data_IF_588390280301
#
_entry.id   IF_588390280301
#
_cell.length_a   1.000
_cell.length_b   1.000
_cell.length_c   1.000
_cell.angle_alpha   90.00
_cell.angle_beta   90.00
_cell.angle_gamma   90.00
#
_symmetry.space_group_name_H-M   'P 1'
#
loop_
_entity.id
_entity.type
_entity.pdbx_description
1 polymer ?
#
# COMPACT_ATOMS: atom_id res chain seq x y z
N UNK A 1 -9.02 -53.37 -27.98
CA UNK A 1 -8.56 -52.63 -28.44
C UNK A 1 -9.70 -50.82 -27.85
N UNK A 2 -9.32 -50.47 -26.34
CA UNK A 2 -10.11 -49.81 -25.74
C UNK A 2 -9.29 -47.83 -25.70
N UNK A 3 -10.48 -47.23 -26.03
CA UNK A 3 -9.86 -45.64 -25.83
C UNK A 3 -10.18 -45.26 -24.58
N UNK A 4 -9.28 -45.23 -23.30
CA UNK A 4 -9.16 -44.42 -22.47
C UNK A 4 -9.32 -42.86 -22.59
N UNK A 5 -10.39 -42.28 -22.15
CA UNK A 5 -10.31 -41.06 -23.05
C UNK A 5 -10.04 -40.13 -21.64
N UNK A 6 -9.16 -39.44 -21.71
CA UNK A 6 -8.38 -38.78 -20.15
C UNK A 6 -9.23 -37.42 -20.21
N UNK A 7 -10.37 -36.90 -19.31
CA UNK A 7 -10.59 -35.87 -19.08
C UNK A 7 -9.22 -34.83 -18.49
N UNK A 8 -8.20 -34.43 -18.83
CA UNK A 8 -7.90 -33.53 -18.87
C UNK A 8 -8.68 -31.72 -17.72
N UNK A 9 -9.09 -31.91 -16.58
CA UNK A 9 -9.81 -30.89 -16.00
C UNK A 9 -8.40 -29.55 -15.53
N UNK A 10 -8.95 -28.56 -16.31
CA UNK A 10 -7.79 -27.27 -16.41
C UNK A 10 -9.10 -26.39 -15.59
N UNK A 11 -8.24 -26.56 -14.26
CA UNK A 11 -8.28 -25.37 -13.14
C UNK A 11 -8.27 -24.58 -13.16
N UNK A 12 -8.65 -23.68 -13.87
CA UNK A 12 -8.93 -22.14 -13.65
C UNK A 12 -8.61 -21.88 -12.65
N UNK A 13 -7.46 -21.28 -11.75
CA UNK A 13 -7.22 -20.72 -10.69
C UNK A 13 -7.97 -18.95 -11.25
N UNK A 14 -8.80 -18.95 -11.18
CA UNK A 14 -9.07 -17.42 -11.22
C UNK A 14 -8.61 -16.36 -10.14
N UNK A 15 -7.86 -15.81 -10.51
CA UNK A 15 -7.36 -14.74 -8.92
C UNK A 15 -8.46 -13.52 -8.83
N UNK A 16 -8.93 -13.96 -7.42
CA UNK A 16 -10.55 -12.97 -6.88
C UNK A 16 -9.81 -11.56 -6.52
N UNK A 17 -9.93 -10.95 -8.17
CA UNK A 17 -9.43 -9.64 -7.50
C UNK A 17 -10.41 -9.23 -6.25
N UNK A 18 -9.75 -8.36 -5.17
CA UNK A 18 -10.53 -8.24 -3.69
C UNK A 18 -11.64 -6.99 -5.03
N UNK A 19 -12.79 -7.47 -4.17
CA UNK A 19 -14.26 -6.14 -4.37
C UNK A 19 -14.00 -4.30 -4.82
N UNK A 20 -13.82 -4.00 -5.76
CA UNK A 20 -13.43 -2.53 -6.01
C UNK A 20 -14.10 -1.84 -4.72
N UNK A 21 -13.52 -1.13 -4.31
CA UNK A 21 -14.73 -0.03 -2.67
C UNK A 21 -14.41 -0.69 -1.39
N UNK A 22 -14.30 -1.64 -1.19
CA UNK A 22 -14.12 -2.09 0.24
C UNK A 22 -12.91 -1.72 1.19
N UNK A 23 -12.77 -1.23 1.70
CA UNK A 23 -11.71 -0.61 2.54
C UNK A 23 -11.69 -1.93 3.73
N UNK A 24 -9.53 -2.26 3.42
CA UNK A 24 -9.73 -3.20 4.35
C UNK A 24 -8.83 -2.88 5.64
N UNK A 25 -9.71 -2.79 6.96
CA UNK A 25 -9.15 -2.85 8.42
C UNK A 25 -8.35 -3.64 9.47
N UNK A 26 -6.80 -3.49 8.81
CA UNK A 26 -6.07 -3.91 9.52
C UNK A 26 -6.80 -5.11 11.20
N UNK A 27 -6.99 -3.86 11.74
CA UNK A 27 -7.39 -3.74 13.32
C UNK A 27 -9.00 -4.62 13.41
N UNK A 28 -9.52 -4.71 12.46
CA UNK A 28 -10.64 -5.54 12.17
C UNK A 28 -10.18 -6.63 12.23
N UNK A 29 -9.30 -7.38 10.64
CA UNK A 29 -8.69 -8.83 10.97
C UNK A 29 -7.87 -9.25 11.95
N UNK A 30 -7.26 -8.32 12.83
CA UNK A 30 -6.72 -8.88 14.33
C UNK A 30 -7.63 -9.35 15.11
N UNK A 31 -8.72 -8.74 15.27
CA UNK A 31 -9.91 -9.13 15.89
C UNK A 31 -11.08 -10.09 15.64
N UNK A 32 -10.67 -10.47 14.00
CA UNK A 32 -11.52 -11.90 13.76
C UNK A 32 -10.04 -12.71 14.42
N UNK A 33 -9.01 -12.67 14.07
CA UNK A 33 -8.14 -13.76 14.27
C UNK A 33 -8.01 -13.64 15.63
N UNK A 34 -8.21 -13.11 16.92
CA UNK A 34 -8.31 -13.11 18.24
C UNK A 34 -10.03 -13.51 18.93
N UNK A 35 -10.82 -13.22 18.08
CA UNK A 35 -12.34 -14.37 18.44
C UNK A 35 -12.03 -15.57 17.92
N UNK A 36 -11.40 -16.11 16.87
CA UNK A 36 -11.22 -17.49 16.71
C UNK A 36 -10.29 -18.43 16.95
N UNK A 37 -8.95 -17.76 18.17
CA UNK A 37 -8.10 -17.77 18.65
C UNK A 37 -8.81 -18.14 20.50
N UNK A 38 -9.73 -17.25 20.84
CA UNK A 38 -10.51 -17.56 21.97
C UNK A 38 -11.24 -18.58 22.29
N UNK A 39 -11.91 -19.08 21.28
CA UNK A 39 -12.08 -19.69 20.84
C UNK A 39 -12.58 -21.41 21.08
N UNK A 40 -10.55 -21.59 20.84
CA UNK A 40 -9.91 -22.53 21.04
C UNK A 40 -8.76 -22.57 22.25
N UNK A 41 -8.70 -20.91 22.54
CA UNK A 41 -7.82 -20.99 23.60
C UNK A 41 -8.74 -20.40 24.69
N UNK A 42 -9.44 -21.00 25.71
CA UNK A 42 -10.22 -20.16 26.40
C UNK A 42 -9.48 -19.22 27.26
N UNK A 43 -10.29 -17.89 27.52
CA UNK A 43 -9.83 -16.89 28.04
C UNK A 43 -9.07 -15.72 27.98
N UNK A 44 -8.88 -15.36 26.53
CA UNK A 44 -8.31 -14.09 25.85
C UNK A 44 -9.06 -12.61 26.91
N UNK A 45 -7.74 -11.86 27.85
CA UNK A 45 -8.54 -10.89 28.26
C UNK A 45 -7.82 -9.41 27.23
N UNK A 46 -6.72 -9.32 26.97
CA UNK A 46 -6.36 -8.27 25.75
C UNK A 46 -5.62 -8.67 24.86
N UNK A 47 -5.55 -7.55 23.79
CA UNK A 47 -4.82 -8.16 22.65
C UNK A 47 -3.91 -6.78 22.10
N UNK A 48 -3.07 -6.24 21.86
CA UNK A 48 -3.14 -5.07 21.38
C UNK A 48 -2.18 -5.08 19.98
N UNK A 49 -1.96 -4.37 18.50
CA UNK A 49 -1.65 -4.48 17.48
C UNK A 49 -1.20 -2.99 17.29
N UNK A 50 -0.02 -2.93 17.88
CA UNK A 50 0.78 -1.38 18.07
C UNK A 50 1.49 -1.14 17.02
N UNK A 51 2.13 0.30 16.49
CA UNK A 51 3.37 0.16 15.77
C UNK A 51 4.76 -0.13 16.32
N UNK A 52 5.85 -0.66 15.76
CA UNK A 52 7.26 -0.96 16.61
C UNK A 52 7.57 0.23 16.93
N UNK A 53 8.13 1.01 18.27
CA UNK A 53 9.05 1.56 18.83
C UNK A 53 10.28 1.07 18.38
N UNK A 54 11.11 2.35 18.40
CA UNK A 54 12.72 2.27 18.24
C UNK A 54 13.53 1.56 18.86
N UNK A 55 14.22 0.32 18.18
CA UNK A 55 14.75 -0.50 19.01
C UNK A 55 14.68 -1.93 19.94
N UNK A 56 13.60 -1.69 20.52
CA UNK A 56 13.70 -3.33 21.14
C UNK A 56 11.80 -3.33 21.44
N UNK A 57 10.84 -3.28 20.50
CA UNK A 57 9.79 -3.63 20.13
C UNK A 57 8.95 -4.93 19.29
N UNK A 58 8.12 -5.59 20.07
CA UNK A 58 7.77 -6.66 19.03
C UNK A 58 6.62 -6.01 18.07
N UNK A 59 6.57 -5.24 17.66
CA UNK A 59 5.94 -4.14 17.20
C UNK A 59 5.40 -4.50 15.27
N UNK A 60 4.51 -4.06 14.66
CA UNK A 60 4.26 -4.20 13.11
C UNK A 60 5.05 -3.02 12.78
N UNK A 61 5.81 -3.11 11.64
CA UNK A 61 5.73 -1.98 10.86
C UNK A 61 5.46 -2.29 9.16
N UNK A 62 5.69 -0.91 8.76
CA UNK A 62 6.02 -1.46 7.31
C UNK A 62 6.73 -0.32 6.50
N UNK A 63 7.61 -1.21 6.10
CA UNK A 63 8.80 -0.63 4.92
C UNK A 63 7.65 0.30 3.66
N UNK A 64 8.91 1.51 3.51
CA UNK A 64 8.10 2.30 2.25
C UNK A 64 8.02 1.52 0.65
N UNK A 65 7.01 1.64 0.40
CA UNK A 65 7.04 0.62 -0.84
C UNK A 65 7.13 1.90 -2.48
N UNK A 66 7.65 1.16 -3.14
CA UNK A 66 7.56 2.15 -4.19
C UNK A 66 6.62 1.36 -5.18
N UNK A 67 5.93 2.74 -5.67
CA UNK A 67 4.72 2.94 -6.52
C UNK A 67 5.38 2.58 -7.82
N UNK A 68 4.57 1.28 -8.54
CA UNK A 68 4.61 1.10 -9.73
C UNK A 68 3.77 1.42 -10.18
N UNK A 69 4.47 2.36 -12.10
CA UNK A 69 2.74 2.68 -13.04
C UNK A 69 2.59 1.91 -14.30
N UNK A 70 1.94 1.73 -14.70
CA UNK A 70 1.80 1.02 -16.02
C UNK A 70 0.54 1.96 -16.75
N UNK A 71 0.23 2.05 -17.94
CA UNK A 71 -0.40 2.30 -19.02
C UNK A 71 -1.11 3.59 -18.92
N UNK A 72 0.40 4.59 -18.69
CA UNK A 72 0.41 6.01 -18.21
C UNK A 72 -0.45 6.42 -19.69
N UNK A 73 -1.61 7.51 -19.57
CA UNK A 73 -1.85 8.29 -20.87
C UNK A 73 -2.26 9.75 -20.63
N UNK A 74 -1.64 10.62 -21.32
CA UNK A 74 -0.68 10.71 -22.53
C UNK A 74 0.87 9.90 -22.08
N UNK A 75 1.35 9.62 -22.71
CA UNK A 75 3.11 8.84 -22.63
C UNK A 75 3.55 10.20 -22.29
N UNK A 76 4.13 10.55 -21.95
CA UNK A 76 5.27 11.66 -21.66
C UNK A 76 6.61 10.94 -21.18
N UNK A 77 7.58 11.18 -22.25
CA UNK A 77 8.63 10.48 -21.93
C UNK A 77 10.03 11.69 -21.63
N UNK A 78 10.91 11.55 -21.11
CA UNK A 78 12.37 12.25 -20.57
C UNK A 78 12.24 13.34 -21.30
N UNK A 79 12.33 13.23 -23.00
CA UNK A 79 12.40 14.15 -23.80
C UNK A 79 11.80 15.40 -24.20
N UNK A 80 10.91 14.78 -23.54
CA UNK A 80 9.18 15.88 -23.60
C UNK A 80 9.85 17.15 -22.26
N UNK A 81 10.00 16.16 -21.53
CA UNK A 81 10.14 17.73 -20.22
C UNK A 81 11.54 18.43 -20.37
N UNK A 82 12.64 17.91 -21.12
CA UNK A 82 13.33 18.81 -22.09
C UNK A 82 13.07 20.30 -22.85
N UNK A 83 12.27 19.87 -23.35
CA UNK A 83 11.54 20.91 -24.65
C UNK A 83 10.91 21.68 -23.50
N UNK A 84 10.51 21.96 -22.72
CA UNK A 84 9.08 22.51 -21.93
C UNK A 84 9.88 23.21 -20.75
N UNK A 85 9.34 24.39 -19.88
CA UNK A 85 10.00 24.59 -18.89
C UNK A 85 8.84 24.35 -17.77
N UNK A 86 9.66 23.11 -16.78
CA UNK A 86 8.35 23.15 -16.22
C UNK A 86 8.18 23.75 -14.72
N UNK A 87 7.19 24.28 -14.28
CA UNK A 87 7.24 24.79 -13.14
C UNK A 87 6.38 24.18 -12.05
N UNK A 88 5.58 23.27 -12.09
CA UNK A 88 4.67 22.59 -11.38
C UNK A 88 4.51 21.25 -11.40
N UNK A 89 5.13 20.01 -10.88
CA UNK A 89 4.55 18.52 -10.56
C UNK A 89 3.59 18.57 -9.03
N UNK A 90 2.45 18.65 -10.07
CA UNK A 90 1.34 17.81 -8.53
C UNK A 90 0.71 16.76 -8.90
N UNK A 91 1.12 15.40 -7.82
CA UNK A 91 0.77 14.56 -8.26
C UNK A 91 -0.41 13.87 -7.14
N UNK A 92 -2.01 13.53 -7.53
CA UNK A 92 -2.68 12.45 -7.16
C UNK A 92 -3.01 10.95 -7.19
N UNK A 93 -3.04 10.26 -6.32
CA UNK A 93 -3.07 8.84 -6.09
C UNK A 93 -4.96 8.68 -5.80
N UNK A 94 -5.48 8.04 -6.85
CA UNK A 94 -6.79 7.46 -6.29
C UNK A 94 -7.04 6.16 -6.04
N UNK A 95 -6.58 5.70 -5.18
CA UNK A 95 -6.42 4.31 -4.40
C UNK A 95 -8.04 3.61 -4.21
N UNK A 96 -8.22 2.63 -5.21
CA UNK A 96 -9.15 1.73 -5.62
C UNK A 96 -10.04 0.51 -4.17
N UNK A 97 -8.63 0.20 -3.52
CA UNK A 97 -8.60 -0.91 -2.75
C UNK A 97 -7.57 -0.62 -1.41
N UNK A 98 -8.35 0.46 -0.60
CA UNK A 98 -7.62 1.14 0.57
C UNK A 98 -7.51 0.04 1.95
N UNK A 99 -6.17 0.52 2.45
CA UNK A 99 -6.34 -0.71 3.60
C UNK A 99 -5.76 0.60 4.37
N UNK A 100 -6.56 0.57 5.73
CA UNK A 100 -6.26 1.38 7.20
C UNK A 100 -5.84 0.14 7.96
N UNK A 101 -4.63 0.67 8.47
CA UNK A 101 -3.75 0.45 9.69
C UNK A 101 -3.44 0.95 10.53
N UNK A 102 -2.95 0.81 11.58
CA UNK A 102 -2.48 1.35 12.82
C UNK A 102 -1.24 2.32 12.70
N UNK A 103 -0.42 1.58 12.03
CA UNK A 103 1.23 2.56 10.89
C UNK A 103 1.30 3.16 10.16
N UNK A 104 1.90 3.86 9.56
CA UNK A 104 1.86 4.35 8.40
C UNK A 104 2.11 3.72 7.11
N UNK A 105 1.21 3.39 6.00
CA UNK A 105 1.43 3.12 4.67
C UNK A 105 2.33 4.25 3.87
N UNK A 106 3.67 4.06 3.49
CA UNK A 106 4.41 4.99 3.00
C UNK A 106 4.56 3.84 0.97
N UNK A 107 4.34 5.61 0.22
CA UNK A 107 4.34 5.17 -0.91
C UNK A 107 5.77 6.13 -1.94
N UNK A 108 6.34 5.81 -3.10
CA UNK A 108 7.56 6.58 -3.23
C UNK A 108 6.91 6.48 -4.54
N UNK A 109 6.92 7.82 -4.97
CA UNK A 109 6.92 8.29 -6.74
C UNK A 109 7.86 9.28 -6.67
N UNK A 110 8.68 8.15 -7.99
CA UNK A 110 9.79 9.08 -8.40
C UNK A 110 9.48 9.87 -9.59
N UNK A 111 9.69 11.25 -9.67
CA UNK A 111 9.45 12.23 -10.54
C UNK A 111 10.47 13.37 -11.28
N UNK A 112 10.49 13.94 -12.24
CA UNK A 112 11.42 14.74 -12.81
C UNK A 112 11.48 15.63 -11.92
N UNK A 113 12.43 16.25 -11.53
CA UNK A 113 12.29 17.53 -10.92
C UNK A 113 12.39 18.83 -11.73
N UNK A 114 11.52 19.89 -11.67
CA UNK A 114 11.25 21.02 -12.36
C UNK A 114 13.06 21.82 -11.86
N UNK A 115 14.04 21.51 -13.07
CA UNK A 115 15.09 22.62 -12.71
C UNK A 115 15.11 23.56 -14.48
N UNK A 116 15.76 23.95 -14.62
CA UNK A 116 15.87 25.09 -16.16
C UNK A 116 16.82 24.34 -16.89
N UNK A 117 17.44 23.59 -16.85
CA UNK A 117 17.65 22.86 -17.96
C UNK A 117 17.99 21.07 -17.63
N UNK A 118 18.09 20.32 -16.29
CA UNK A 118 18.10 19.17 -15.77
C UNK A 118 17.32 18.77 -15.15
N UNK A 119 16.63 17.55 -15.17
CA UNK A 119 15.69 16.85 -14.80
C UNK A 119 15.91 15.63 -13.52
N UNK A 120 16.68 16.20 -12.61
CA UNK A 120 17.02 14.79 -11.67
C UNK A 120 15.68 14.09 -11.29
N UNK A 121 15.38 12.82 -10.84
CA UNK A 121 14.58 12.61 -10.20
C UNK A 121 14.80 13.01 -8.78
N UNK A 122 13.02 13.88 -8.87
CA UNK A 122 12.97 14.04 -7.21
C UNK A 122 12.06 12.63 -6.58
N UNK A 123 12.16 12.27 -5.13
CA UNK A 123 11.20 11.29 -4.67
C UNK A 123 9.99 11.89 -3.84
N UNK A 124 8.65 11.85 -4.12
CA UNK A 124 7.89 12.13 -3.25
C UNK A 124 7.26 10.96 -2.23
N UNK A 125 7.06 11.29 -0.95
CA UNK A 125 6.63 10.13 -0.28
C UNK A 125 5.08 10.49 0.25
N UNK A 126 4.05 9.73 -0.49
CA UNK A 126 2.81 10.07 -0.09
C UNK A 126 2.42 8.79 0.82
N UNK A 127 1.42 9.09 2.34
CA UNK A 127 1.14 8.10 2.94
C UNK A 127 -0.13 7.74 2.36
N UNK A 128 -0.18 6.85 2.67
CA UNK A 128 -1.34 5.64 1.66
C UNK A 128 -2.64 5.03 2.77
N UNK A 129 -1.81 5.10 4.31
CA UNK A 129 -2.83 4.44 5.24
C UNK A 129 -4.14 5.39 5.10
N UNK A 130 -5.67 4.37 5.54
CA UNK A 130 -6.81 4.80 5.70
C UNK A 130 -7.26 5.66 4.48
N UNK A 131 -6.55 5.73 2.67
CA UNK A 131 -6.78 7.35 2.31
C UNK A 131 -7.07 6.28 0.86
N UNK A 132 -8.13 6.96 0.26
CA UNK A 132 -8.97 6.67 -1.18
C UNK A 132 -8.01 7.48 -1.58
N UNK A 133 -7.85 9.02 -1.67
CA UNK A 133 -7.25 9.90 -2.52
C UNK A 133 -6.30 10.98 -2.15
N UNK A 134 -4.56 10.43 -2.30
CA UNK A 134 -3.62 10.74 -1.85
C UNK A 134 -3.33 11.98 -2.68
N UNK A 135 -3.07 13.43 -2.49
CA UNK A 135 -2.71 14.63 -3.00
C UNK A 135 -1.20 15.05 -2.73
N UNK A 136 -0.38 15.15 -3.26
CA UNK A 136 1.12 16.29 -3.37
C UNK A 136 1.34 16.92 -4.19
N UNK A 137 2.04 17.95 -3.88
CA UNK A 137 2.58 18.75 -4.79
C UNK A 137 3.85 19.20 -4.34
N UNK A 138 4.69 19.14 -5.53
CA UNK A 138 6.40 19.62 -5.63
C UNK A 138 6.61 20.91 -5.72
N UNK A 139 7.38 21.79 -4.75
CA UNK A 139 7.39 23.18 -4.72
C UNK A 139 7.63 23.54 -5.87
N UNK A 140 7.00 24.76 -5.78
CA UNK A 140 6.77 25.75 -7.17
C UNK A 140 8.50 26.37 -7.08
N UNK A 141 9.16 26.53 -8.31
CA UNK A 141 10.87 27.05 -8.29
C UNK A 141 10.31 28.46 -9.06
N UNK A 142 10.68 29.30 -8.64
CA UNK A 142 10.85 30.65 -9.07
C UNK A 142 10.05 31.68 -9.02
N UNK A 143 9.86 32.92 -9.81
CA UNK A 143 8.97 33.90 -9.80
C UNK A 143 7.37 33.45 -10.72
N UNK A 144 6.16 33.96 -10.12
CA UNK A 144 4.88 34.09 -11.03
C UNK A 144 5.43 34.37 -12.52
N UNK A 145 5.38 33.30 -13.73
CA UNK A 145 6.08 33.66 -14.92
C UNK A 145 4.74 34.68 -15.27
N UNK A 146 5.45 35.45 -16.15
CA UNK A 146 4.81 36.91 -17.26
C UNK A 146 4.58 35.99 -18.23
N UNK A 147 4.42 34.94 -18.99
CA UNK A 147 4.16 34.27 -19.89
C UNK A 147 2.98 33.42 -19.23
N UNK A 148 1.76 33.26 -20.07
CA UNK A 148 0.44 32.09 -19.83
C UNK A 148 0.97 31.00 -20.45
N UNK A 149 1.32 29.93 -18.87
CA UNK A 149 1.93 28.09 -19.07
C UNK A 149 0.35 28.12 -19.77
N UNK A 150 0.72 26.54 -19.59
CA UNK A 150 0.06 25.43 -20.21
C UNK A 150 -0.18 24.65 -18.71
N UNK A 151 -1.83 23.74 -18.57
CA UNK A 151 -1.53 22.18 -17.89
C UNK A 151 -1.80 21.47 -18.98
N UNK A 152 -0.57 19.81 -18.48
CA UNK A 152 -0.92 18.77 -19.14
C UNK A 152 -1.48 17.96 -18.31
N UNK A 153 -1.90 16.96 -17.89
CA UNK A 153 -2.16 15.72 -17.52
C UNK A 153 -2.02 14.57 -18.10
N UNK A 154 -1.39 13.67 -17.15
CA UNK A 154 -1.12 12.23 -17.06
C UNK A 154 -1.92 11.58 -16.46
N UNK A 155 -2.66 10.56 -16.57
CA UNK A 155 -3.04 9.33 -15.48
C UNK A 155 -2.59 7.42 -16.01
N UNK A 156 -2.02 7.57 -15.21
CA UNK A 156 -1.20 6.10 -15.10
C UNK A 156 -2.48 5.00 -14.19
N UNK A 157 -2.12 3.68 -14.57
CA UNK A 157 -2.71 2.90 -13.63
C UNK A 157 -1.14 2.33 -12.74
N UNK A 158 -1.42 2.17 -11.29
CA UNK A 158 -0.40 2.09 -10.28
C UNK A 158 -1.21 0.75 -9.20
N UNK A 159 0.00 0.11 -9.30
CA UNK A 159 0.45 -0.93 -8.29
C UNK A 159 1.20 -0.51 -7.24
N UNK A 160 1.11 -0.27 -5.45
CA UNK A 160 2.05 -0.85 -4.82
C UNK A 160 1.68 -1.80 -3.71
N UNK A 161 3.05 -2.88 -3.02
CA UNK A 161 2.94 -3.91 -2.87
C UNK A 161 3.33 -2.84 -1.59
N UNK A 162 3.08 -3.41 -0.21
CA UNK A 162 3.40 -3.14 1.13
C UNK A 162 3.62 -4.45 2.03
N UNK A 163 4.29 -4.73 2.22
CA UNK A 163 5.10 -6.14 3.45
C UNK A 163 5.11 -5.60 4.89
N UNK A 164 3.93 -6.02 5.89
CA UNK A 164 3.93 -5.70 6.90
C UNK A 164 4.58 -6.37 7.52
N UNK A 165 5.68 -6.18 8.69
CA UNK A 165 6.26 -7.34 9.25
C UNK A 165 6.52 -7.05 10.51
N UNK A 166 6.62 -7.94 11.84
CA UNK A 166 7.06 -8.23 13.16
C UNK A 166 5.74 -8.66 13.58
N UNK A 167 5.59 -8.57 15.02
CA UNK A 167 4.10 -8.99 15.67
C UNK A 167 3.43 -8.50 16.71
N UNK A 168 2.50 -9.50 17.24
CA UNK A 168 1.46 -8.33 17.96
C UNK A 168 1.15 -9.33 19.07
N UNK A 169 0.69 -8.87 20.37
CA UNK A 169 0.61 -9.64 21.71
C UNK A 169 -0.95 -9.92 22.03
N UNK A 170 -1.13 -10.51 22.80
CA UNK A 170 -2.24 -10.64 23.40
C UNK A 170 -1.93 -11.34 25.13
N UNK A 171 -2.80 -11.26 26.06
CA UNK A 171 -2.60 -11.95 27.19
C UNK A 171 -3.85 -13.12 27.24
N UNK A 172 -3.38 -13.81 27.95
CA UNK A 172 -4.85 -15.19 28.37
C UNK A 172 -4.68 -15.37 29.98
N UNK A 173 -5.50 -15.06 30.65
CA UNK A 173 -5.11 -15.53 32.10
C UNK A 173 -5.38 -16.96 32.13
N UNK A 174 -4.87 -17.43 33.22
CA UNK A 174 -4.90 -18.94 33.90
C UNK A 174 -6.20 -19.21 34.13
N UNK A 175 -6.56 -20.43 34.36
CA UNK A 175 -7.92 -21.15 34.47
C UNK A 175 -7.81 -21.23 36.07
N UNK A 176 -6.85 -21.45 37.23
CA UNK A 176 -6.77 -21.68 38.21
C UNK A 176 -6.01 -20.44 38.82
N UNK A 177 -5.27 -19.73 38.94
CA UNK A 177 -4.61 -18.82 39.09
C UNK A 177 -4.41 -16.94 38.24
N UNK A 178 -3.80 -16.28 39.25
CA UNK A 178 -3.90 -15.13 38.73
C UNK A 178 -2.43 -14.29 37.80
N UNK A 179 -2.62 -15.68 37.26
CA UNK A 179 -0.95 -15.30 36.34
C UNK A 179 -1.57 -15.32 35.18
N UNK A 180 -1.41 -13.84 34.07
CA UNK A 180 -1.36 -13.76 32.74
C UNK A 180 -0.26 -14.02 32.56
N UNK A 181 -0.60 -14.91 30.89
CA UNK A 181 0.44 -15.49 30.12
C UNK A 181 0.10 -14.84 28.44
N UNK A 182 1.58 -14.16 28.48
CA UNK A 182 1.48 -13.26 27.21
C UNK A 182 1.72 -14.46 25.92
N UNK A 183 1.26 -14.03 25.15
CA UNK A 183 1.91 -14.95 23.61
C UNK A 183 1.74 -13.69 22.48
N UNK A 184 2.96 -13.95 21.81
CA UNK A 184 3.48 -13.31 20.75
C UNK A 184 2.88 -13.89 19.48
N UNK A 185 2.43 -13.22 18.32
CA UNK A 185 1.78 -13.44 17.04
C UNK A 185 2.75 -12.82 15.95
N UNK A 186 3.17 -13.43 14.74
CA UNK A 186 3.42 -12.84 13.63
C UNK A 186 2.44 -12.11 13.17
N UNK A 187 2.61 -11.44 12.25
CA UNK A 187 1.57 -10.87 11.60
C UNK A 187 1.62 -11.26 10.57
N UNK A 188 1.95 -12.25 9.91
CA UNK A 188 1.78 -13.25 9.10
C UNK A 188 0.40 -14.03 8.95
N UNK A 189 0.25 -14.59 10.52
CA UNK A 189 -1.34 -14.98 10.87
C UNK A 189 -2.19 -14.47 10.53
N UNK A 190 -2.49 -12.97 10.58
CA UNK A 190 -3.96 -12.32 9.89
C UNK A 190 -3.74 -12.49 8.62
N UNK A 191 -3.30 -13.61 7.85
CA UNK A 191 -3.49 -13.53 6.45
C UNK A 191 -5.03 -13.56 6.03
N UNK A 192 -5.67 -13.79 5.52
CA UNK A 192 -7.10 -13.54 4.95
C UNK A 192 -7.22 -13.22 2.96
N UNK A 193 -6.81 -14.11 2.48
CA UNK A 193 -6.25 -14.48 1.05
C UNK A 193 -8.09 -13.44 -0.05
N UNK A 194 -9.14 -13.65 1.01
CA UNK A 194 -10.33 -13.42 0.35
C UNK A 194 -10.41 -11.56 0.74
N UNK A 195 -9.82 -10.64 1.42
CA UNK A 195 -9.63 -9.47 1.34
C UNK A 195 -8.55 -8.98 0.93
N UNK A 196 -7.52 -9.87 0.48
CA UNK A 196 -5.98 -9.49 -0.28
C UNK A 196 -5.08 -9.60 0.69
N UNK A 197 -5.21 -9.95 1.79
CA UNK A 197 -3.67 -10.23 3.02
C UNK A 197 -3.66 -11.36 2.68
N UNK A 198 -2.08 -11.58 1.78
CA UNK A 198 -1.81 -12.82 2.06
C UNK A 198 -0.09 -13.10 2.73
N UNK A 199 -0.30 -14.49 3.05
CA UNK A 199 1.27 -14.37 3.72
C UNK A 199 2.69 -14.57 2.98
N UNK A 200 3.48 -13.58 3.24
CA UNK A 200 4.75 -13.98 2.00
C UNK A 200 6.28 -13.75 3.17
N UNK A 201 6.64 -14.90 3.10
CA UNK A 201 7.96 -15.31 3.78
C UNK A 201 7.02 -14.96 5.14
N UNK A 202 8.31 -14.35 5.98
CA UNK A 202 7.88 -13.85 7.61
C UNK A 202 6.83 -12.65 7.44
N UNK A 203 5.90 -11.99 6.69
CA UNK A 203 5.74 -10.74 6.30
C UNK A 203 3.61 -10.68 5.90
N UNK A 204 3.35 -9.91 6.19
CA UNK A 204 2.19 -9.85 5.47
C UNK A 204 1.69 -8.64 4.70
N UNK A 205 1.66 -9.65 3.15
CA UNK A 205 1.45 -8.55 2.11
C UNK A 205 0.28 -7.94 1.87
N UNK A 206 0.28 -6.67 1.09
CA UNK A 206 -0.87 -6.23 0.49
C UNK A 206 -0.61 -5.68 -0.81
N UNK A 207 -1.51 -5.35 -1.65
CA UNK A 207 -1.02 -4.89 -2.57
C UNK A 207 -1.90 -3.47 -3.10
N UNK A 208 -1.95 -2.66 -3.14
CA UNK A 208 -2.93 -1.43 -3.73
C UNK A 208 -2.72 -1.55 -4.64
N UNK A 209 -4.15 -1.20 -5.40
CA UNK A 209 -4.13 -0.41 -6.95
C UNK A 209 -4.93 0.79 -7.19
N UNK A 210 -4.63 1.47 -7.96
CA UNK A 210 -5.43 2.90 -8.61
C UNK A 210 -4.95 3.29 -9.40
N UNK A 211 -5.07 4.88 -9.69
CA UNK A 211 -4.53 5.95 -10.82
C UNK A 211 -3.50 6.74 -9.87
N UNK A 212 -2.88 6.96 -10.53
CA UNK A 212 -2.13 8.07 -10.35
C UNK A 212 -2.19 8.74 -11.43
N UNK A 213 -2.21 10.39 -10.81
CA UNK A 213 -2.78 11.49 -11.89
C UNK A 213 -1.58 12.71 -11.60
N UNK A 214 -1.04 13.06 -12.84
CA UNK A 214 0.04 13.81 -12.85
C UNK A 214 -0.74 15.10 -13.58
N UNK A 215 -0.59 16.20 -12.79
CA UNK A 215 -1.05 17.82 -12.85
C UNK A 215 0.18 18.48 -13.28
N UNK A 216 0.67 18.57 -14.61
CA UNK A 216 2.03 19.22 -14.79
C UNK A 216 2.05 20.65 -15.82
N UNK A 217 2.23 21.66 -14.89
CA UNK A 217 2.06 23.64 -15.34
C UNK A 217 3.53 23.56 -15.95
N UNK A 218 3.81 24.08 -17.13
CA UNK A 218 4.77 24.35 -17.96
C UNK A 218 4.84 25.54 -18.57
N UNK A 219 5.41 26.11 -19.33
CA UNK A 219 6.00 27.29 -20.12
C UNK A 219 6.48 26.49 -21.28
N UNK A 220 6.12 27.01 -22.59
CA UNK A 220 6.44 27.10 -24.03
C UNK A 220 7.82 27.82 -23.73
#
# INVERSE_FOLDING_TARGET
>A
MDPRVVLSILALTVKLNPVAGNMVNLMEQAAIFIKQRNASVTNITSWNLTEAGTHESVGVHAEPTHIREANCKPSIDDPWYGTVDVRMITVALKISNPLRSPFNLLGIVRLPEPTHATFPNTTLILNMNNETHVKRRIRRIGKRPNKRGVAGMQVCYFTATVYLQGSFMYETKAINGNETNIHVVKIQELRNDSVGLYAHGNSLQYTFHGRLERLIYFIR
#
